data_IF_008644420827
#
_entry.id   IF_008644420827
#
_cell.length_a   1.000
_cell.length_b   1.000
_cell.length_c   1.000
_cell.angle_alpha   90.00
_cell.angle_beta   90.00
_cell.angle_gamma   90.00
#
_symmetry.space_group_name_H-M   'P 1'
#
loop_
_entity.id
_entity.type
_entity.pdbx_description
1 polymer ?
#
# COMPACT_ATOMS: atom_id res chain seq x y z
N UNK A 1 6.12 18.22 -18.96
CA UNK A 1 5.96 17.78 -17.53
C UNK A 1 7.12 17.97 -15.86
N UNK A 2 6.40 18.77 -15.63
CA UNK A 2 7.58 18.49 -14.39
C UNK A 2 7.08 17.31 -13.74
N UNK A 3 8.12 17.52 -12.46
CA UNK A 3 8.03 16.15 -12.24
C UNK A 3 7.32 15.34 -10.95
N UNK A 4 6.74 16.94 -10.15
CA UNK A 4 5.69 16.96 -9.20
C UNK A 4 4.45 16.41 -9.79
N UNK A 5 4.26 17.14 -10.87
CA UNK A 5 2.69 16.70 -11.59
C UNK A 5 2.97 15.22 -11.96
N UNK A 6 3.61 14.81 -12.34
CA UNK A 6 3.77 13.53 -12.55
C UNK A 6 3.55 12.63 -11.35
N UNK A 7 4.39 12.97 -10.19
CA UNK A 7 4.15 12.11 -9.38
C UNK A 7 2.83 12.08 -8.32
N UNK A 8 2.05 13.46 -8.49
CA UNK A 8 0.89 13.33 -8.16
C UNK A 8 -0.09 12.50 -9.00
N UNK A 9 0.50 12.83 -10.34
CA UNK A 9 -0.94 11.55 -11.08
C UNK A 9 -0.27 10.35 -10.95
N UNK A 10 0.69 10.06 -10.98
CA UNK A 10 1.49 8.46 -10.62
C UNK A 10 0.45 8.14 -9.38
N UNK A 11 0.40 8.77 -8.03
CA UNK A 11 -0.60 8.68 -6.76
C UNK A 11 -1.77 8.23 -6.84
N UNK A 12 -2.44 9.02 -7.87
CA UNK A 12 -3.59 8.88 -8.61
C UNK A 12 -3.69 7.34 -9.49
N UNK A 13 -3.56 7.42 -10.17
CA UNK A 13 -2.95 5.55 -10.94
C UNK A 13 -2.76 4.70 -9.89
N UNK A 14 -2.02 5.06 -8.99
CA UNK A 14 -1.75 4.08 -7.41
C UNK A 14 -3.02 3.57 -7.03
N UNK A 15 -3.22 4.65 -6.71
CA UNK A 15 -5.09 4.41 -5.88
C UNK A 15 -5.75 3.99 -6.95
N UNK A 16 -6.34 4.09 -8.13
CA UNK A 16 -6.92 3.44 -8.96
C UNK A 16 -5.97 2.02 -9.85
N UNK A 17 -5.24 1.56 -9.82
CA UNK A 17 -5.40 0.40 -9.71
C UNK A 17 -5.55 -0.09 -8.61
N UNK A 18 -4.54 0.14 -7.38
CA UNK A 18 -5.29 -0.81 -6.02
C UNK A 18 -6.86 -1.18 -5.70
N UNK A 19 -7.29 -0.45 -6.02
CA UNK A 19 -8.68 -0.45 -5.92
C UNK A 19 -9.61 -1.11 -6.99
N UNK A 20 -9.25 -1.12 -8.28
CA UNK A 20 -9.52 -1.93 -9.21
C UNK A 20 -9.59 -3.35 -9.25
N UNK A 21 -8.10 -3.58 -8.54
CA UNK A 21 -7.29 -4.71 -8.15
C UNK A 21 -8.40 -5.29 -7.07
N UNK A 22 -8.55 -4.45 -5.88
CA UNK A 22 -8.75 -5.28 -4.99
C UNK A 22 -10.92 -5.86 -5.20
N UNK A 23 -11.35 -4.47 -6.17
CA UNK A 23 -12.89 -5.19 -6.74
C UNK A 23 -12.97 -6.43 -7.41
N UNK A 24 -12.01 -6.19 -8.38
CA UNK A 24 -11.34 -7.39 -9.43
C UNK A 24 -11.28 -9.10 -8.26
N UNK A 25 -10.79 -9.09 -7.54
CA UNK A 25 -10.34 -9.88 -6.65
C UNK A 25 -12.09 -10.45 -5.84
N UNK A 26 -12.30 -9.43 -5.23
CA UNK A 26 -13.74 -9.85 -4.13
C UNK A 26 -14.51 -9.92 -5.29
N UNK A 27 -15.07 -9.37 -6.64
CA UNK A 27 -16.14 -9.85 -7.66
C UNK A 27 -15.72 -11.40 -8.18
N UNK A 28 -14.79 -12.04 -7.79
CA UNK A 28 -14.33 -13.42 -8.46
C UNK A 28 -14.44 -13.91 -7.26
N UNK A 29 -14.86 -13.64 -5.90
CA UNK A 29 -14.68 -14.25 -5.01
C UNK A 29 -14.15 -14.95 -3.75
N UNK A 30 -12.75 -14.17 -3.86
CA UNK A 30 -11.43 -14.23 -3.22
C UNK A 30 -11.90 -13.52 -1.59
N UNK A 31 -11.63 -14.64 -0.91
CA UNK A 31 -11.93 -13.93 0.79
C UNK A 31 -11.44 -12.43 0.89
N UNK A 32 -12.09 -11.96 1.73
CA UNK A 32 -11.42 -10.45 2.25
C UNK A 32 -11.09 -10.71 3.67
N UNK A 33 -10.26 -9.69 4.19
CA UNK A 33 -8.93 -10.04 5.11
C UNK A 33 -9.68 -10.65 6.46
N UNK A 34 -11.14 -10.07 6.92
CA UNK A 34 -11.59 -10.71 7.56
C UNK A 34 -12.43 -12.16 7.72
N UNK A 35 -12.40 -12.73 6.72
CA UNK A 35 -13.01 -13.47 6.37
C UNK A 35 -12.28 -14.77 6.90
N UNK A 36 -13.21 -15.73 7.90
CA UNK A 36 -12.63 -16.63 8.26
C UNK A 36 -12.86 -17.72 7.24
N UNK A 37 -11.94 -18.53 6.17
CA UNK A 37 -12.41 -18.84 5.63
C UNK A 37 -11.34 -20.36 5.55
N UNK A 38 -11.96 -21.86 5.18
CA UNK A 38 -11.27 -23.10 5.29
C UNK A 38 -10.03 -23.03 4.41
N UNK A 39 -9.03 -23.98 4.80
CA UNK A 39 -8.01 -24.11 3.53
C UNK A 39 -8.32 -24.81 2.35
N UNK A 40 -9.40 -25.60 2.68
CA UNK A 40 -9.77 -26.47 1.41
C UNK A 40 -10.70 -25.74 0.64
N UNK A 41 -11.26 -24.98 1.02
CA UNK A 41 -11.54 -23.79 0.22
C UNK A 41 -11.03 -22.87 -0.60
N UNK A 42 -9.85 -22.15 0.45
CA UNK A 42 -8.91 -21.23 -0.16
C UNK A 42 -8.40 -22.12 -1.43
N UNK A 43 -8.16 -23.36 -1.34
CA UNK A 43 -7.33 -24.18 -2.01
C UNK A 43 -8.01 -24.32 -3.40
N UNK A 44 -9.56 -24.38 -3.51
CA UNK A 44 -10.13 -24.80 -4.23
C UNK A 44 -10.65 -23.15 -5.09
N UNK A 45 -10.72 -22.31 -4.64
CA UNK A 45 -11.04 -20.57 -4.82
C UNK A 45 -9.16 -20.76 -6.16
N UNK A 46 -8.23 -21.33 -5.09
CA UNK A 46 -7.41 -20.51 -6.08
C UNK A 46 -6.57 -21.64 -7.18
N UNK A 47 -7.55 -22.74 -7.52
CA UNK A 47 -7.47 -23.53 -8.57
C UNK A 47 -8.73 -23.30 -9.60
N UNK A 48 -9.28 -22.86 -9.34
CA UNK A 48 -10.49 -22.57 -10.28
C UNK A 48 -10.54 -21.09 -10.88
N UNK A 49 -10.35 -20.08 -10.02
CA UNK A 49 -10.14 -18.23 -10.04
C UNK A 49 -8.60 -17.54 -10.47
N UNK A 50 -7.94 -18.43 -11.72
CA UNK A 50 -6.68 -17.79 -12.22
C UNK A 50 -6.86 -16.80 -13.00
N UNK A 51 -7.57 -16.24 -13.63
CA UNK A 51 -7.50 -14.83 -14.64
C UNK A 51 -7.98 -13.47 -13.81
N UNK A 52 -8.53 -13.74 -13.02
CA UNK A 52 -8.81 -12.53 -11.95
C UNK A 52 -7.12 -12.03 -11.33
N UNK A 53 -6.97 -13.18 -10.57
CA UNK A 53 -5.72 -13.47 -9.71
C UNK A 53 -4.66 -13.24 -10.96
N UNK A 54 -4.67 -13.62 -12.05
CA UNK A 54 -3.38 -13.41 -13.29
C UNK A 54 -3.33 -11.60 -13.54
N UNK A 55 -4.60 -11.85 -13.86
CA UNK A 55 -4.54 -10.04 -14.11
C UNK A 55 -4.02 -9.20 -13.01
N UNK A 56 -4.62 -9.06 -11.76
CA UNK A 56 -4.16 -8.48 -10.52
C UNK A 56 -2.80 -8.27 -10.49
N UNK A 57 -2.02 -9.51 -10.26
CA UNK A 57 -0.68 -9.79 -10.31
C UNK A 57 -0.08 -9.35 -11.36
N UNK A 58 -0.45 -8.97 -12.77
CA UNK A 58 -0.07 -8.59 -13.63
C UNK A 58 0.36 -6.93 -13.39
N UNK A 59 -0.56 -6.41 -13.32
CA UNK A 59 -0.49 -5.01 -12.55
C UNK A 59 0.25 -4.69 -11.70
N UNK A 60 0.96 -5.84 -10.39
CA UNK A 60 1.40 -4.97 -9.41
C UNK A 60 2.92 -4.46 -9.48
N UNK A 61 3.35 -4.83 -10.97
CA UNK A 61 5.09 -3.99 -10.72
C UNK A 61 4.32 -2.73 -11.68
N UNK A 62 3.28 -2.50 -12.13
CA UNK A 62 2.72 -1.03 -12.22
C UNK A 62 2.47 -0.10 -11.29
N UNK A 63 1.57 -0.58 -10.05
CA UNK A 63 1.29 -0.07 -9.16
C UNK A 63 2.67 0.14 -8.31
N UNK A 64 3.24 -0.44 -8.46
CA UNK A 64 4.85 -0.21 -7.22
C UNK A 64 5.57 0.91 -8.22
N UNK A 65 5.72 0.95 -9.69
CA UNK A 65 6.59 2.13 -10.07
C UNK A 65 5.86 3.20 -9.79
N UNK A 66 4.24 3.22 -9.52
CA UNK A 66 3.50 4.65 -9.80
C UNK A 66 3.96 4.84 -8.32
N UNK A 67 3.83 4.08 -7.11
CA UNK A 67 3.58 4.46 -5.40
C UNK A 67 5.62 5.11 -5.64
N UNK A 68 6.21 4.40 -6.13
CA UNK A 68 7.64 5.00 -5.86
C UNK A 68 7.75 6.18 -6.25
N UNK A 69 7.48 6.74 -8.10
CA UNK A 69 7.27 7.61 -8.46
C UNK A 69 6.48 8.62 -7.47
N UNK A 70 5.71 8.63 -6.90
CA UNK A 70 4.19 9.07 -6.32
C UNK A 70 5.59 9.54 -4.55
N UNK A 71 6.32 8.52 -3.90
CA UNK A 71 6.61 8.69 -2.94
C UNK A 71 8.29 9.42 -3.12
N UNK A 72 8.55 9.53 -4.27
CA UNK A 72 9.81 9.83 -4.83
C UNK A 72 9.65 11.64 -4.65
N UNK A 73 8.48 12.21 -5.67
CA UNK A 73 8.08 13.36 -5.17
C UNK A 73 7.77 14.03 -4.67
N UNK A 74 7.20 13.23 -3.42
CA UNK A 74 6.73 13.90 -2.25
C UNK A 74 7.54 14.52 -1.44
N UNK A 75 9.08 13.00 -1.51
CA UNK A 75 10.07 13.56 -0.61
C UNK A 75 10.40 14.52 -1.17
N UNK A 76 10.94 14.69 -2.53
CA UNK A 76 11.47 15.91 -3.05
C UNK A 76 11.12 16.90 -2.78
N UNK A 77 9.67 17.56 -2.78
CA UNK A 77 8.87 18.30 -2.09
C UNK A 77 9.62 18.88 -1.09
N UNK A 78 9.81 17.78 0.23
CA UNK A 78 9.65 17.76 1.52
C UNK A 78 11.25 18.30 1.60
N UNK A 79 12.27 17.31 1.52
CA UNK A 79 13.63 17.19 1.32
C UNK A 79 14.43 18.38 1.75
N UNK A 80 14.16 19.57 0.53
CA UNK A 80 15.13 20.97 0.92
C UNK A 80 14.60 21.38 2.84
N UNK A 81 13.63 21.43 2.94
CA UNK A 81 12.73 21.74 4.37
C UNK A 81 13.22 20.98 5.25
N UNK A 82 13.25 19.94 5.44
CA UNK A 82 13.83 18.84 6.65
C UNK A 82 15.31 18.97 6.17
N UNK A 83 15.27 19.34 6.20
CA UNK A 83 17.67 19.30 5.94
C UNK A 83 17.97 20.59 6.32
N UNK A 84 17.44 21.82 5.77
CA UNK A 84 17.09 23.01 6.98
C UNK A 84 16.96 22.84 8.35
N UNK A 85 16.34 21.77 8.90
CA UNK A 85 15.85 22.25 10.09
C UNK A 85 16.41 20.74 10.73
N UNK A 86 17.35 20.01 9.93
CA UNK A 86 18.25 19.09 10.57
C UNK A 86 17.04 17.68 10.91
N UNK A 87 15.43 18.03 10.26
CA UNK A 87 15.08 16.43 10.17
C UNK A 87 15.16 15.33 9.36
N UNK A 88 14.15 14.77 10.03
CA UNK A 88 14.56 12.90 8.97
C UNK A 88 13.10 12.51 8.99
N UNK A 89 12.40 13.37 8.86
CA UNK A 89 10.67 12.77 8.86
C UNK A 89 10.31 12.44 7.26
N UNK A 90 11.06 13.35 6.15
CA UNK A 90 10.93 12.82 5.01
C UNK A 90 11.47 11.60 4.67
N UNK A 91 12.32 11.36 5.15
CA UNK A 91 13.32 9.97 4.88
C UNK A 91 12.95 8.52 5.04
N UNK A 92 11.87 9.06 6.89
CA UNK A 92 10.91 7.99 7.33
C UNK A 92 10.46 7.64 6.58
N UNK A 93 9.62 8.35 6.33
CA UNK A 93 8.13 8.21 5.62
C UNK A 93 8.88 7.81 4.18
N UNK A 94 9.96 8.02 3.29
CA UNK A 94 10.20 7.34 1.76
C UNK A 94 10.50 5.89 2.29
N UNK A 95 11.37 5.94 3.10
CA UNK A 95 11.79 4.10 3.22
C UNK A 95 10.47 3.61 4.17
N UNK A 96 9.51 4.05 4.88
CA UNK A 96 7.78 3.55 5.16
C UNK A 96 7.40 2.79 3.61
N UNK A 97 7.22 4.25 2.25
CA UNK A 97 6.10 3.54 1.27
C UNK A 97 7.23 2.24 0.17
N UNK A 98 8.70 2.84 0.43
CA UNK A 98 9.76 1.39 -0.19
C UNK A 98 9.81 0.14 0.35
N UNK A 99 9.66 0.03 1.90
CA UNK A 99 9.23 -1.51 2.26
C UNK A 99 8.20 -1.97 2.11
N UNK A 100 7.18 -0.71 2.32
CA UNK A 100 5.53 -1.29 2.16
C UNK A 100 5.48 -2.02 0.11
N UNK A 101 6.32 -1.27 -0.74
CA UNK A 101 6.02 -2.02 -1.91
C UNK A 101 7.04 -3.48 -1.71
N UNK A 102 7.90 -3.65 -1.36
CA UNK A 102 8.80 -4.70 -1.09
C UNK A 102 8.07 -6.06 -0.18
N UNK A 103 7.25 -5.84 0.58
CA UNK A 103 6.29 -6.75 1.52
C UNK A 103 5.04 -6.87 0.88
N UNK A 104 4.79 -6.06 0.18
CA UNK A 104 2.95 -6.10 -0.87
C UNK A 104 3.94 -7.36 -2.06
N UNK A 105 4.66 -6.99 -2.35
CA UNK A 105 5.38 -8.11 -3.07
C UNK A 105 5.77 -9.42 -2.55
N UNK A 106 5.84 -9.41 -1.31
CA UNK A 106 6.01 -11.23 -0.51
C UNK A 106 4.73 -11.36 -0.91
N UNK A 107 3.45 -10.26 -0.26
CA UNK A 107 2.37 -11.18 -0.02
C UNK A 107 1.72 -11.68 -1.25
N UNK A 108 1.71 -11.02 -2.76
CA UNK A 108 1.66 -11.22 -4.00
C UNK A 108 2.18 -12.42 -4.35
N UNK A 109 3.88 -12.62 -4.04
CA UNK A 109 4.12 -13.77 -4.88
C UNK A 109 3.77 -15.34 -3.53
N UNK A 110 3.19 -15.23 -2.37
CA UNK A 110 3.12 -15.83 -1.41
C UNK A 110 1.74 -16.44 -2.00
N UNK A 111 0.61 -15.21 -2.81
CA UNK A 111 -0.45 -15.95 -3.03
C UNK A 111 -0.53 -16.53 -4.39
N UNK A 112 0.47 -16.40 -5.28
CA UNK A 112 0.99 -16.46 -6.64
C UNK A 112 2.04 -18.36 -5.84
N UNK A 113 2.17 -18.45 -5.20
CA UNK A 113 2.74 -19.67 -4.56
C UNK A 113 1.20 -20.88 -4.41
N UNK A 114 0.47 -20.03 -3.77
CA UNK A 114 -0.48 -20.82 -2.90
C UNK A 114 -1.38 -21.55 -4.38
N UNK A 115 -1.34 -20.44 -5.36
CA UNK A 115 -2.16 -20.86 -6.49
C UNK A 115 -1.58 -21.56 -7.30
N UNK A 116 -0.22 -21.63 -7.58
CA UNK A 116 0.61 -22.61 -8.09
C UNK A 116 0.56 -24.04 -7.48
N UNK A 117 0.52 -24.06 -5.96
CA UNK A 117 0.31 -25.31 -5.58
C UNK A 117 -1.02 -25.68 -5.85
N UNK A 118 -2.03 -25.20 -5.10
CA UNK A 118 -3.28 -25.85 -5.57
C UNK A 118 -3.79 -26.40 -6.83
N UNK A 119 -2.83 -26.26 -7.83
CA UNK A 119 -3.09 -26.41 -9.28
C UNK A 119 -2.65 -27.64 -9.24
N UNK A 120 -1.52 -28.15 -8.90
CA UNK A 120 -0.35 -29.25 -9.17
C UNK A 120 -1.03 -30.78 -7.99
N UNK A 121 -1.42 -31.28 -8.57
CA UNK A 121 -2.00 -32.96 -7.62
C UNK A 121 -3.19 -33.38 -7.44
N UNK A 122 -3.93 -33.39 -8.04
CA UNK A 122 -5.49 -33.95 -7.55
C UNK A 122 -5.80 -35.05 -7.29
N UNK A 123 -4.63 -35.58 -6.92
CA UNK A 123 -4.44 -37.39 -6.42
C UNK A 123 -3.92 -37.30 -4.65
N UNK A 124 -3.14 -36.68 -4.39
CA UNK A 124 -2.53 -36.91 -3.30
C UNK A 124 -3.24 -35.51 -2.04
N UNK A 125 -4.40 -35.68 -2.13
CA UNK A 125 -4.82 -34.36 -1.43
C UNK A 125 -4.61 -33.97 -0.07
N UNK A 126 -4.28 -34.78 0.79
CA UNK A 126 -3.75 -34.77 2.20
C UNK A 126 -2.44 -33.91 2.36
N UNK A 127 -1.49 -34.53 1.66
CA UNK A 127 0.04 -34.15 1.11
C UNK A 127 0.20 -32.08 0.95
N UNK A 128 -0.54 -32.16 0.07
CA UNK A 128 -1.05 -30.49 -0.33
C UNK A 128 -1.75 -29.75 0.19
N UNK A 129 -2.50 -29.97 1.39
CA UNK A 129 -2.93 -29.18 2.01
C UNK A 129 -2.52 -28.45 3.15
N UNK A 130 -1.18 -29.29 3.62
CA UNK A 130 -0.38 -28.83 4.49
C UNK A 130 0.98 -27.87 4.06
N UNK A 131 0.96 -27.67 2.71
CA UNK A 131 2.05 -26.81 1.53
C UNK A 131 0.98 -25.43 1.69
N UNK A 132 -0.30 -25.49 1.50
CA UNK A 132 -1.35 -24.79 1.10
C UNK A 132 -1.27 -23.91 2.47
N UNK A 133 -1.25 -24.50 3.21
CA UNK A 133 -2.03 -24.08 4.54
C UNK A 133 -0.45 -23.08 5.50
N UNK A 134 0.57 -23.32 4.73
CA UNK A 134 1.83 -22.95 5.46
C UNK A 134 2.00 -21.80 4.48
N UNK A 135 1.64 -22.15 2.97
CA UNK A 135 1.99 -20.65 2.31
C UNK A 135 0.72 -19.52 2.68
N UNK A 136 -0.44 -19.91 3.06
CA UNK A 136 -1.69 -18.85 3.02
C UNK A 136 -1.11 -18.03 4.36
N UNK A 137 -0.80 -19.08 5.68
CA UNK A 137 -0.25 -18.44 7.05
C UNK A 137 1.07 -17.81 6.40
N UNK A 138 2.27 -17.56 5.56
CA UNK A 138 3.16 -16.72 5.36
C UNK A 138 2.03 -15.55 4.55
N UNK A 139 1.25 -15.89 3.72
CA UNK A 139 0.84 -14.38 2.73
C UNK A 139 0.14 -14.04 4.01
N UNK A 140 -1.02 -14.30 4.89
CA UNK A 140 -1.12 -13.71 6.41
C UNK A 140 -0.53 -12.60 6.96
N UNK A 141 0.55 -13.75 7.20
CA UNK A 141 1.96 -12.76 8.55
C UNK A 141 2.34 -11.86 7.53
N UNK A 142 3.05 -11.82 6.41
CA UNK A 142 3.47 -10.83 5.52
C UNK A 142 1.97 -9.71 5.47
N UNK A 143 1.03 -9.92 5.29
CA UNK A 143 -0.05 -9.05 4.55
C UNK A 143 -0.15 -8.21 6.16
N UNK A 144 -0.52 -9.07 7.23
CA UNK A 144 -0.66 -8.23 8.50
C UNK A 144 0.64 -7.60 9.27
N UNK A 145 2.10 -7.30 8.77
CA UNK A 145 2.82 -6.81 9.14
C UNK A 145 2.91 -5.68 8.29
N UNK A 146 2.68 -6.02 6.92
CA UNK A 146 3.07 -4.89 6.28
C UNK A 146 2.15 -3.89 6.57
N UNK A 147 1.38 -3.58 7.42
CA UNK A 147 0.65 -2.34 7.96
C UNK A 147 1.76 -1.13 8.36
N UNK A 148 2.39 -1.75 9.28
CA UNK A 148 3.58 -1.30 9.99
C UNK A 148 4.27 -0.04 9.02
N UNK A 149 4.25 -0.96 7.85
CA UNK A 149 5.48 0.11 6.42
C UNK A 149 4.42 1.56 6.10
N UNK A 150 3.04 1.18 6.03
CA UNK A 150 2.19 2.04 5.84
C UNK A 150 2.43 3.17 6.61
N UNK A 151 2.24 2.75 8.15
CA UNK A 151 1.75 3.48 9.17
C UNK A 151 3.30 4.58 9.73
N UNK A 152 4.43 3.65 9.09
CA UNK A 152 5.93 4.58 8.90
C UNK A 152 5.88 5.87 7.73
N UNK A 153 5.40 5.32 6.73
CA UNK A 153 5.11 6.24 5.72
C UNK A 153 4.29 7.43 6.17
N UNK A 154 2.81 7.23 6.54
CA UNK A 154 1.99 8.10 6.80
C UNK A 154 2.56 9.04 7.89
N UNK A 155 3.08 8.61 8.97
CA UNK A 155 3.64 9.23 9.98
C UNK A 155 4.93 10.25 9.74
N UNK A 156 6.13 9.55 9.04
CA UNK A 156 7.14 10.13 8.53
C UNK A 156 6.09 11.90 7.47
N UNK A 157 5.83 10.98 6.57
CA UNK A 157 5.16 12.25 5.38
C UNK A 157 3.92 13.24 6.17
N UNK A 158 3.35 12.65 6.81
CA UNK A 158 2.25 13.53 7.72
C UNK A 158 3.37 14.42 8.55
N UNK A 159 3.99 14.66 9.39
CA UNK A 159 4.48 14.92 9.72
C UNK A 159 5.63 16.06 9.34
N UNK A 160 6.30 15.85 8.41
CA UNK A 160 7.28 16.67 7.33
C UNK A 160 6.14 17.78 6.35
N UNK A 161 5.52 16.69 5.94
CA UNK A 161 4.33 17.78 5.24
C UNK A 161 3.51 18.72 6.00
N UNK A 162 3.17 18.90 7.08
CA UNK A 162 2.75 19.85 7.94
C UNK A 162 3.62 20.94 8.18
N UNK A 163 4.89 20.29 9.12
CA UNK A 163 6.10 20.87 9.15
C UNK A 163 6.38 22.07 8.01
N UNK A 164 6.21 21.34 6.62
CA UNK A 164 6.56 22.38 5.61
C UNK A 164 5.36 23.12 5.13
N UNK A 165 4.36 22.70 5.90
CA UNK A 165 3.64 23.87 5.06
C UNK A 165 2.94 23.67 4.05
N UNK A 166 3.19 22.25 3.66
CA UNK A 166 3.02 21.56 2.43
C UNK A 166 1.53 20.50 2.44
N UNK A 167 1.45 20.88 3.69
CA UNK A 167 -0.21 19.71 3.32
C UNK A 167 -1.22 20.68 4.55
N UNK A 168 -2.31 20.78 4.72
CA UNK A 168 -2.94 21.15 5.86
C UNK A 168 -3.41 20.54 7.16
N UNK A 169 -3.97 21.00 7.82
CA UNK A 169 -3.92 20.48 9.38
C UNK A 169 -4.99 19.00 9.00
N UNK A 170 -5.81 19.53 8.45
CA UNK A 170 -6.58 18.01 8.37
C UNK A 170 -6.15 16.94 7.96
N UNK A 171 -5.57 16.93 6.83
CA UNK A 171 -4.58 15.88 5.31
C UNK A 171 -3.77 15.49 6.70
N UNK A 172 -3.10 16.22 7.30
CA UNK A 172 -1.84 15.42 8.37
C UNK A 172 -2.75 14.72 9.36
N UNK A 173 -3.94 15.21 9.79
CA UNK A 173 -4.42 14.72 11.23
C UNK A 173 -5.14 12.96 10.20
N UNK A 174 -5.53 12.98 9.14
CA UNK A 174 -5.82 12.02 8.68
C UNK A 174 -4.45 10.59 8.26
N UNK A 175 -3.68 11.14 7.83
CA UNK A 175 -2.51 10.27 8.07
C UNK A 175 -1.64 10.13 8.88
N UNK A 176 -2.47 10.83 9.71
CA UNK A 176 -1.61 9.95 11.96
C UNK A 176 -2.51 9.58 12.25
N UNK A 177 -4.15 9.88 12.22
CA UNK A 177 -5.00 8.65 12.19
C UNK A 177 -5.14 7.21 11.41
N UNK A 178 -4.51 7.28 10.42
CA UNK A 178 -4.60 6.06 9.21
C UNK A 178 -3.10 5.37 9.68
N UNK A 179 -2.28 5.84 10.33
CA UNK A 179 -0.48 5.84 10.35
C UNK A 179 -1.18 4.60 12.42
N UNK A 180 -1.57 5.33 13.25
CA UNK A 180 -1.80 4.70 14.47
C UNK A 180 -2.93 3.19 13.89
N UNK A 181 -3.32 3.64 13.83
CA UNK A 181 -4.86 2.47 13.28
C UNK A 181 -4.62 1.36 12.42
N UNK A 182 -3.50 1.68 10.86
CA UNK A 182 -2.64 0.37 10.55
C UNK A 182 -1.37 0.04 11.71
N UNK A 183 -0.55 0.53 12.79
CA UNK A 183 -0.04 0.24 13.38
C UNK A 183 -0.42 -0.67 14.28
N UNK A 184 -1.70 -0.58 14.83
CA UNK A 184 -2.53 -1.44 16.19
C UNK A 184 -3.01 -2.29 14.86
N UNK A 185 -3.47 -2.43 14.19
CA UNK A 185 -3.63 -3.76 13.07
C UNK A 185 -2.41 -4.42 13.14
N UNK A 186 -1.25 -4.07 12.59
CA UNK A 186 -0.11 -4.49 12.79
C UNK A 186 0.11 -5.50 13.68
N UNK A 187 -0.07 -4.63 14.68
CA UNK A 187 0.70 -4.85 16.42
C UNK A 187 -0.11 -6.16 16.98
N UNK A 188 -1.43 -6.53 16.33
CA UNK A 188 -2.59 -7.36 17.01
C UNK A 188 -2.98 -8.58 16.00
N UNK A 189 -2.20 -8.46 14.46
CA UNK A 189 -1.84 -9.36 13.85
C UNK A 189 -1.89 -11.10 14.37
N UNK A 190 -0.85 -11.18 14.76
CA UNK A 190 -0.37 -12.77 15.57
C UNK A 190 -1.77 -13.17 15.86
N UNK A 191 -2.52 -12.25 17.05
CA UNK A 191 -3.61 -12.81 17.24
C UNK A 191 -4.63 -12.97 16.79
N UNK A 192 -4.92 -12.79 15.27
CA UNK A 192 -5.55 -13.11 13.86
C UNK A 192 -5.31 -14.71 13.80
N UNK A 193 -4.71 -15.29 14.17
CA UNK A 193 -3.80 -16.31 13.22
C UNK A 193 -5.20 -18.28 13.43
N UNK A 194 -6.25 -17.56 14.63
CA UNK A 194 -6.82 -18.78 14.94
C UNK A 194 -8.32 -18.15 14.92
N UNK A 195 -8.76 -17.35 14.00
CA UNK A 195 -10.15 -17.34 13.53
C UNK A 195 -10.29 -15.53 13.16
N UNK A 196 -11.60 -15.30 12.97
CA UNK A 196 -11.82 -13.54 12.76
C UNK A 196 -10.98 -12.48 13.78
N UNK A 197 -10.40 -11.89 13.27
CA UNK A 197 -9.33 -10.72 14.06
C UNK A 197 -10.54 -9.56 14.35
N UNK A 198 -11.21 -9.92 15.58
CA UNK A 198 -11.85 -8.33 15.75
C UNK A 198 -11.24 -7.27 15.30
N UNK A 199 -10.04 -6.65 15.41
CA UNK A 199 -9.62 -5.81 14.89
C UNK A 199 -9.15 -5.47 13.77
N UNK A 200 -9.31 -6.55 12.00
CA UNK A 200 -9.51 -6.30 11.19
C UNK A 200 -10.23 -4.88 10.55
N UNK A 201 -11.40 -4.71 11.49
CA UNK A 201 -11.72 -3.33 10.93
C UNK A 201 -10.77 -2.33 10.62
N UNK A 202 -10.16 -1.57 12.31
CA UNK A 202 -9.07 -0.63 12.16
C UNK A 202 -8.05 -0.69 11.00
N UNK A 203 -7.25 -1.89 10.74
CA UNK A 203 -6.69 -2.55 9.64
C UNK A 203 -7.50 -1.35 8.20
N UNK A 204 -8.49 -1.73 8.12
CA UNK A 204 -9.51 -1.38 6.89
C UNK A 204 -9.76 -0.08 6.60
N UNK A 205 -10.27 0.75 8.05
CA UNK A 205 -9.86 2.28 8.24
C UNK A 205 -8.92 2.67 7.72
N UNK A 206 -7.68 2.05 8.65
CA UNK A 206 -6.59 3.03 8.19
C UNK A 206 -6.23 2.88 6.58
N UNK A 207 -6.49 1.93 6.15
CA UNK A 207 -6.14 1.31 4.98
C UNK A 207 -6.62 2.26 4.14
N UNK A 208 -8.25 2.82 4.27
CA UNK A 208 -8.95 3.79 3.32
C UNK A 208 -8.38 5.23 3.25
N UNK A 209 -7.96 5.19 5.20
CA UNK A 209 -7.40 7.08 4.97
C UNK A 209 -6.04 7.41 4.59
N UNK A 210 -5.72 5.73 4.42
CA UNK A 210 -4.61 5.80 3.38
C UNK A 210 -4.58 6.36 2.24
N UNK A 211 -5.57 6.25 1.89
CA UNK A 211 -5.89 6.49 0.29
C UNK A 211 -6.21 7.64 -0.32
N UNK A 212 -7.52 8.02 0.87
CA UNK A 212 -7.97 9.54 1.05
C UNK A 212 -6.52 10.10 1.29
N UNK A 213 -5.54 9.76 1.92
CA UNK A 213 -4.25 10.77 2.07
C UNK A 213 -3.34 10.67 0.85
N UNK A 214 -2.99 9.41 0.04
CA UNK A 214 -2.80 9.94 -0.87
C UNK A 214 -3.11 10.91 -2.05
N UNK A 215 -4.41 10.47 -2.59
CA UNK A 215 -5.45 11.63 -3.28
C UNK A 215 -5.09 13.06 -2.94
N UNK A 216 -5.18 13.47 -1.18
CA UNK A 216 -4.81 14.92 -0.87
C UNK A 216 -3.04 15.11 -1.40
N UNK A 217 -2.08 14.52 -1.11
CA UNK A 217 -0.83 14.27 -1.91
C UNK A 217 -0.78 15.23 -3.65
N UNK A 218 -1.57 13.76 -3.67
CA UNK A 218 -1.57 14.17 -5.45
C UNK A 218 -2.17 15.59 -5.78
N UNK A 219 -3.44 15.43 -5.24
CA UNK A 219 -3.75 16.99 -5.66
C UNK A 219 -2.97 18.21 -4.95
N UNK A 220 -2.36 17.90 -4.05
CA UNK A 220 -0.87 19.30 -3.68
C UNK A 220 0.08 19.27 -4.55
N UNK A 221 0.61 17.95 -5.27
CA UNK A 221 1.46 17.89 -5.92
C UNK A 221 1.08 18.37 -7.74
N UNK A 222 -0.06 18.00 -7.80
CA UNK A 222 -0.34 18.62 -9.22
C UNK A 222 -0.55 20.07 -9.23
N UNK A 223 -1.17 20.48 -8.03
CA UNK A 223 -1.41 22.45 -8.08
C UNK A 223 -0.39 23.04 -8.00
N UNK A 224 0.73 22.26 -7.28
CA UNK A 224 1.65 23.13 -6.63
C UNK A 224 2.40 24.08 -7.70
N UNK A 225 2.07 23.96 -9.19
CA UNK A 225 3.05 25.23 -10.47
C UNK A 225 2.20 26.02 -11.01
N UNK A 226 2.18 27.26 -10.18
CA UNK A 226 2.05 28.69 -10.72
C UNK A 226 3.16 29.79 -10.24
N UNK A 227 4.82 29.05 -10.78
CA UNK A 227 5.30 30.11 -9.90
C UNK A 227 6.12 30.76 -11.35
N UNK A 228 5.61 32.05 -11.57
CA UNK A 228 5.97 32.64 -12.51
C UNK A 228 7.23 32.71 -12.63
N UNK A 229 8.02 32.16 -13.72
CA UNK A 229 9.92 32.88 -14.22
C UNK A 229 9.76 34.62 -13.96
N UNK A 230 10.57 34.85 -12.89
CA UNK A 230 10.95 36.27 -12.96
C UNK A 230 11.66 36.45 -14.27
N UNK A 231 10.53 37.38 -14.71
CA UNK A 231 11.36 38.40 -16.59
C UNK A 231 12.51 38.99 -15.51
N UNK A 232 13.60 38.49 -15.70
CA UNK A 232 14.78 38.76 -15.03
C UNK A 232 15.73 38.70 -16.28
N UNK A 233 15.60 38.80 -17.42
CA UNK A 233 16.70 39.09 -18.68
C UNK A 233 16.30 40.04 -19.62
N UNK A 234 15.71 41.19 -19.05
CA UNK A 234 15.92 42.09 -20.26
C UNK A 234 16.44 43.87 -19.29
N UNK A 235 17.80 43.49 -19.53
CA UNK A 235 18.23 45.11 -19.37
C UNK A 235 19.87 45.03 -20.46
N UNK A 236 19.91 46.02 -20.72
CA UNK A 236 19.45 47.27 -21.20
C UNK A 236 19.50 47.05 -22.66
#
# INVERSE_FOLDING_TARGET
MRFTRLAGLSGIGFVLLLLGGNLALVSAGFPTPSDAVGFDEIARLHAGASDALRLTSALLPTAWLLATIFAAGVFAALWRHDRIRGDGWAVVGLAGILMQCVAFAGVGAARLAVATTATHDPGTASQDLGAVAGLWGLHNALFGFNQIFLATALLGLSVSGRRAGLVSRWHAAVGLLGAALLFLAATTSPYGADGANPLALFGLVGWLLWLVWIVGYSVVLIRGVEEEVPSALTTP
#
